data_IF_796122663436
#
_entry.id   IF_796122663436
#
_cell.length_a   1.000
_cell.length_b   1.000
_cell.length_c   1.000
_cell.angle_alpha   90.00
_cell.angle_beta   90.00
_cell.angle_gamma   90.00
#
_symmetry.space_group_name_H-M   'P 1'
#
loop_
_entity.id
_entity.type
_entity.pdbx_description
1 polymer ?
#
# COMPACT_ATOMS: atom_id res chain seq x y z
N UNK A 1 -5.65 -15.81 -33.12
CA UNK A 1 -4.88 -14.69 -32.76
C UNK A 1 -5.85 -13.74 -32.90
N UNK A 2 -5.83 -13.28 -31.84
CA UNK A 2 -6.55 -11.41 -31.35
C UNK A 2 -5.68 -10.64 -30.74
N UNK A 3 -5.05 -9.57 -32.04
CA UNK A 3 -3.85 -8.32 -31.78
C UNK A 3 -4.29 -7.82 -30.70
N UNK A 4 -3.34 -7.53 -29.98
CA UNK A 4 -3.61 -6.72 -28.91
C UNK A 4 -3.30 -4.97 -29.42
N UNK A 5 -4.06 -3.91 -29.24
CA UNK A 5 -4.37 -2.74 -28.84
C UNK A 5 -4.91 -1.69 -29.85
N UNK A 6 -6.38 -1.79 -29.40
CA UNK A 6 -6.66 -0.22 -29.43
C UNK A 6 -7.30 0.50 -27.96
N UNK A 7 -6.40 1.12 -27.88
CA UNK A 7 -6.42 2.45 -26.96
C UNK A 7 -8.18 3.05 -27.45
N UNK A 8 -8.76 2.86 -26.78
CA UNK A 8 -10.40 3.15 -27.16
C UNK A 8 -10.38 4.57 -26.29
N UNK A 9 -9.90 5.88 -27.42
CA UNK A 9 -10.00 7.37 -27.14
C UNK A 9 -11.59 7.61 -27.02
N UNK A 10 -12.13 7.34 -25.32
CA UNK A 10 -13.79 8.02 -25.10
C UNK A 10 -13.50 9.20 -25.47
N UNK A 11 -14.36 10.01 -26.57
CA UNK A 11 -14.56 11.30 -26.53
C UNK A 11 -15.59 11.83 -25.91
N UNK A 12 -15.13 12.75 -25.15
CA UNK A 12 -15.83 13.56 -24.03
C UNK A 12 -16.89 14.43 -25.02
N UNK A 13 -18.26 13.79 -24.74
CA UNK A 13 -19.48 14.07 -25.33
C UNK A 13 -20.70 13.87 -24.29
N UNK A 14 -21.67 14.49 -23.98
CA UNK A 14 -22.41 15.24 -23.04
C UNK A 14 -23.26 13.50 -22.54
N UNK A 15 -23.00 14.04 -21.36
CA UNK A 15 -23.52 13.09 -20.14
C UNK A 15 -24.60 11.87 -19.99
N UNK A 16 -23.42 10.72 -19.65
CA UNK A 16 -23.77 9.25 -19.68
C UNK A 16 -22.62 8.15 -18.92
N UNK A 17 -23.19 7.74 -18.11
CA UNK A 17 -22.02 6.71 -17.82
C UNK A 17 -21.74 5.40 -18.90
N UNK A 18 -20.99 4.65 -18.39
CA UNK A 18 -20.62 3.89 -19.72
C UNK A 18 -20.41 2.30 -18.70
N UNK A 19 -20.91 1.41 -18.57
CA UNK A 19 -20.87 0.47 -17.99
C UNK A 19 -19.86 -0.60 -18.47
N UNK A 20 -18.40 -0.58 -17.75
CA UNK A 20 -17.39 -0.98 -18.30
C UNK A 20 -17.23 -2.86 -18.77
N UNK A 21 -18.15 -3.50 -17.97
CA UNK A 21 -18.36 -4.57 -18.81
C UNK A 21 -19.21 -5.12 -19.95
N UNK A 22 -19.69 -4.38 -20.31
CA UNK A 22 -20.86 -4.27 -21.58
C UNK A 22 -20.33 -2.89 -22.92
N UNK A 23 -19.69 -2.02 -21.96
CA UNK A 23 -19.59 -0.85 -22.83
C UNK A 23 -20.59 -0.13 -23.36
N UNK A 24 -21.78 -0.54 -23.05
CA UNK A 24 -22.83 -0.40 -23.05
C UNK A 24 -23.18 1.38 -22.51
N UNK A 25 -23.87 2.86 -23.05
CA UNK A 25 -23.96 3.71 -22.11
C UNK A 25 -25.35 3.81 -21.24
N UNK A 26 -24.74 4.04 -20.56
CA UNK A 26 -26.03 3.72 -18.95
C UNK A 26 -26.80 5.57 -18.66
N UNK A 27 -27.97 5.62 -18.52
CA UNK A 27 -28.44 6.99 -18.52
C UNK A 27 -28.03 7.19 -16.81
N UNK A 28 -28.27 6.05 -15.92
CA UNK A 28 -27.77 6.68 -14.79
C UNK A 28 -26.98 5.95 -13.89
N UNK A 29 -26.66 6.21 -12.93
CA UNK A 29 -25.37 6.02 -11.87
C UNK A 29 -26.38 4.81 -10.87
N UNK A 30 -26.63 3.65 -10.65
CA UNK A 30 -27.18 2.42 -9.74
C UNK A 30 -26.62 2.89 -8.95
N UNK A 31 -26.99 2.38 -7.34
CA UNK A 31 -26.14 2.46 -6.34
C UNK A 31 -25.47 1.32 -6.14
N UNK A 32 -25.50 0.16 -6.82
CA UNK A 32 -24.63 -0.78 -6.65
C UNK A 32 -23.10 -0.43 -7.65
N UNK A 33 -23.56 0.21 -8.43
CA UNK A 33 -22.07 0.81 -9.26
C UNK A 33 -21.16 1.60 -8.71
N UNK A 34 -20.25 2.20 -9.07
CA UNK A 34 -19.00 3.08 -9.13
C UNK A 34 -18.56 3.30 -10.06
N UNK A 35 -17.40 4.53 -9.48
CA UNK A 35 -16.47 4.78 -10.96
C UNK A 35 -15.59 4.16 -10.72
N UNK A 36 -14.93 3.49 -11.60
CA UNK A 36 -13.51 3.30 -12.46
C UNK A 36 -12.55 4.51 -12.10
N UNK A 37 -12.78 4.70 -13.32
CA UNK A 37 -12.07 5.95 -14.00
C UNK A 37 -13.16 6.97 -15.06
N UNK A 38 -12.98 8.22 -14.80
CA UNK A 38 -13.84 8.81 -15.94
C UNK A 38 -15.34 8.94 -15.33
N UNK A 39 -15.97 8.21 -16.33
CA UNK A 39 -17.17 8.26 -16.75
C UNK A 39 -17.53 6.62 -16.91
N UNK A 40 -16.74 5.87 -16.75
CA UNK A 40 -16.24 4.19 -16.46
C UNK A 40 -17.50 3.98 -15.56
N UNK A 41 -17.74 3.72 -15.40
CA UNK A 41 -18.92 2.30 -13.85
C UNK A 41 -18.51 0.87 -13.92
N UNK A 42 -18.32 0.53 -13.19
CA UNK A 42 -18.02 -1.11 -12.31
C UNK A 42 -18.96 -1.61 -11.57
N UNK A 43 -19.35 -2.67 -11.15
CA UNK A 43 -20.05 -2.73 -8.92
C UNK A 43 -19.09 -2.73 -8.69
N UNK A 44 -19.27 -2.03 -7.64
CA UNK A 44 -18.86 -1.85 -5.83
C UNK A 44 -18.34 -3.28 -5.86
N UNK A 45 -18.67 -4.14 -6.50
CA UNK A 45 -17.65 -5.60 -5.87
C UNK A 45 -16.40 -5.82 -6.65
N UNK A 46 -16.28 -4.64 -7.63
CA UNK A 46 -15.36 -5.37 -8.86
C UNK A 46 -13.78 -5.54 -7.99
N UNK A 47 -13.03 -6.76 -8.11
CA UNK A 47 -11.78 -6.78 -7.29
C UNK A 47 -10.78 -5.57 -7.30
N UNK A 48 -10.83 -4.30 -8.59
CA UNK A 48 -10.03 -3.14 -8.22
C UNK A 48 -10.89 -2.48 -7.20
N UNK A 49 -11.95 -2.00 -6.98
CA UNK A 49 -12.69 -1.26 -5.78
C UNK A 49 -12.50 -1.73 -4.58
N UNK A 50 -12.34 -3.67 -4.26
CA UNK A 50 -12.16 -3.90 -3.46
C UNK A 50 -10.81 -3.71 -2.46
N UNK A 51 -9.12 -3.30 -3.47
CA UNK A 51 -8.50 -3.11 -3.85
C UNK A 51 -7.98 -1.59 -3.32
N UNK A 52 -8.58 -0.79 -4.33
CA UNK A 52 -8.62 0.75 -3.49
C UNK A 52 -9.26 0.94 -2.43
N UNK A 53 -10.77 0.50 -1.82
CA UNK A 53 -11.14 0.59 -0.72
C UNK A 53 -9.98 0.30 0.60
N UNK A 54 -9.55 -1.35 0.67
CA UNK A 54 -7.76 -1.49 1.05
C UNK A 54 -7.25 -0.48 1.63
N UNK A 55 -6.81 -0.30 0.32
CA UNK A 55 -5.58 1.01 0.27
C UNK A 55 -5.99 2.09 0.85
N UNK A 56 -7.30 2.67 0.92
CA UNK A 56 -7.86 3.98 1.13
C UNK A 56 -7.84 3.39 3.10
N UNK A 57 -8.44 2.63 3.02
CA UNK A 57 -7.92 2.32 4.61
C UNK A 57 -6.62 2.36 5.16
N UNK A 58 -5.61 1.40 5.11
CA UNK A 58 -4.34 1.46 4.80
C UNK A 58 -3.80 3.12 4.99
N UNK A 59 -3.81 3.39 3.96
CA UNK A 59 -3.62 5.15 4.26
C UNK A 59 -4.09 5.66 5.52
N UNK A 60 -5.33 5.69 6.17
CA UNK A 60 -5.96 5.93 7.33
C UNK A 60 -5.00 5.91 8.53
N UNK A 61 -5.07 4.57 8.29
CA UNK A 61 -4.54 4.26 9.63
C UNK A 61 -2.79 4.61 9.87
N UNK A 62 -1.92 4.93 8.43
CA UNK A 62 -0.87 4.84 8.09
C UNK A 62 -0.95 6.49 9.10
N UNK A 63 -1.49 7.32 8.38
CA UNK A 63 -1.28 8.75 8.94
C UNK A 63 -2.22 9.00 10.32
N UNK A 64 -3.11 7.91 10.88
CA UNK A 64 -3.26 7.83 12.42
C UNK A 64 -1.94 7.49 13.48
N UNK A 65 -1.38 6.67 12.88
CA UNK A 65 0.18 6.19 13.37
C UNK A 65 1.02 6.70 13.52
N UNK A 66 0.93 7.41 12.28
CA UNK A 66 1.91 8.69 11.86
C UNK A 66 2.01 10.40 13.25
N UNK A 67 0.49 10.35 13.47
CA UNK A 67 0.48 11.66 14.41
C UNK A 67 0.33 10.82 15.92
N UNK A 68 -0.11 9.78 15.99
CA UNK A 68 0.58 8.70 17.14
C UNK A 68 2.30 8.89 17.59
N UNK A 69 3.17 8.90 16.20
CA UNK A 69 4.32 8.76 16.42
C UNK A 69 4.74 10.21 17.15
N UNK A 70 4.17 11.11 16.51
CA UNK A 70 4.26 12.48 16.52
C UNK A 70 4.33 13.28 18.06
N UNK A 71 3.22 12.65 18.43
CA UNK A 71 2.51 12.81 19.86
C UNK A 71 3.38 12.39 20.88
N UNK A 72 4.01 11.17 20.98
CA UNK A 72 5.17 10.62 21.36
C UNK A 72 6.28 11.21 21.34
N UNK A 73 6.63 11.53 20.67
CA UNK A 73 8.72 12.28 20.12
C UNK A 73 9.60 11.46 19.15
N UNK A 74 8.54 10.14 19.01
CA UNK A 74 9.14 9.50 18.02
C UNK A 74 9.25 10.24 16.59
N UNK A 75 10.40 10.60 16.21
CA UNK A 75 10.81 11.65 15.60
C UNK A 75 11.23 10.72 13.81
N UNK A 76 11.42 9.88 13.90
CA UNK A 76 12.01 8.69 13.14
C UNK A 76 10.86 7.99 12.47
N UNK A 77 10.49 7.25 13.87
CA UNK A 77 9.63 6.82 13.29
C UNK A 77 7.91 7.25 12.33
N UNK A 78 7.87 8.56 12.78
CA UNK A 78 6.94 9.28 12.47
C UNK A 78 7.07 9.76 10.73
N UNK A 79 8.67 9.91 10.67
CA UNK A 79 9.59 10.37 9.10
C UNK A 79 9.51 8.87 8.83
N UNK A 80 9.36 8.13 8.94
CA UNK A 80 9.39 6.67 8.25
C UNK A 80 7.73 6.34 7.78
N UNK A 81 7.19 6.41 8.65
CA UNK A 81 5.71 6.58 8.06
C UNK A 81 5.65 7.44 7.54
N UNK A 82 5.98 8.61 7.33
CA UNK A 82 5.46 9.89 6.08
C UNK A 82 6.08 9.07 4.74
N UNK A 83 7.22 8.39 4.41
CA UNK A 83 7.51 7.86 3.42
C UNK A 83 6.47 6.55 3.47
N UNK A 84 6.02 5.95 4.33
CA UNK A 84 4.91 4.61 4.10
C UNK A 84 4.08 5.29 3.07
N UNK A 85 3.37 6.64 4.12
CA UNK A 85 2.04 6.67 3.42
C UNK A 85 2.30 7.29 2.29
N UNK A 86 3.63 8.43 1.26
CA UNK A 86 3.65 8.64 -0.17
C UNK A 86 3.81 7.62 -0.96
N UNK A 87 4.48 6.11 -0.39
CA UNK A 87 4.54 5.10 -1.29
C UNK A 87 3.10 4.74 -1.38
N UNK A 88 2.00 4.87 -0.56
CA UNK A 88 0.72 4.07 -0.75
C UNK A 88 -0.01 5.22 -1.35
N UNK A 89 0.21 6.48 -1.41
CA UNK A 89 -0.83 7.46 -2.24
C UNK A 89 -0.27 7.27 -3.76
N UNK A 90 1.45 6.70 -3.62
CA UNK A 90 2.04 6.74 -5.18
C UNK A 90 1.09 5.41 -6.02
N UNK A 91 1.23 4.25 -5.20
CA UNK A 91 0.50 2.97 -5.46
C UNK A 91 -1.08 3.06 -6.01
N UNK A 92 -1.53 4.14 -5.25
CA UNK A 92 -3.50 4.42 -5.68
C UNK A 92 -3.29 5.15 -6.65
N UNK A 93 -2.13 6.33 -6.98
CA UNK A 93 -2.23 7.31 -8.10
C UNK A 93 -1.98 6.52 -9.21
N UNK A 94 -1.19 5.73 -8.94
CA UNK A 94 -0.49 4.48 -10.43
C UNK A 94 -1.43 3.71 -11.08
N UNK A 95 -2.14 3.25 -9.83
CA UNK A 95 -3.45 2.83 -10.44
C UNK A 95 -4.76 3.20 -10.97
N UNK A 96 -4.64 4.67 -10.29
CA UNK A 96 -6.10 5.26 -11.11
C UNK A 96 -5.78 5.69 -12.27
N UNK A 97 -4.52 6.06 -12.52
CA UNK A 97 -4.17 6.41 -13.70
C UNK A 97 -3.90 5.72 -14.83
N UNK A 98 -3.16 4.44 -14.51
CA UNK A 98 -2.50 3.19 -15.53
C UNK A 98 -1.52 3.42 -15.71
N UNK A 99 -0.94 4.26 -14.84
CA UNK A 99 0.54 4.20 -15.23
C UNK A 99 1.61 3.12 -14.60
N UNK A 100 2.60 3.12 -14.95
CA UNK A 100 3.43 2.31 -14.13
C UNK A 100 3.86 3.37 -12.95
N UNK A 101 4.33 2.14 -11.90
CA UNK A 101 4.56 2.25 -10.46
C UNK A 101 6.18 2.49 -10.29
N UNK A 102 7.07 3.08 -10.45
CA UNK A 102 8.64 3.38 -10.74
C UNK A 102 9.03 2.59 -9.21
N UNK A 103 10.16 2.24 -8.95
CA UNK A 103 10.71 1.18 -7.42
C UNK A 103 11.03 2.93 -6.97
N UNK A 104 11.14 2.40 -5.36
CA UNK A 104 11.54 3.40 -4.91
C UNK A 104 12.17 3.05 -3.76
N UNK A 105 13.23 4.10 -3.07
CA UNK A 105 13.44 3.56 -1.97
C UNK A 105 12.39 4.25 -0.64
N UNK A 106 12.56 3.40 0.64
CA UNK A 106 12.03 3.31 1.44
C UNK A 106 13.30 3.32 2.71
N UNK A 107 13.10 3.93 3.93
CA UNK A 107 14.08 4.16 5.33
C UNK A 107 15.47 4.25 4.57
N UNK A 108 15.87 4.81 3.60
CA UNK A 108 17.14 5.00 2.81
C UNK A 108 17.78 3.47 2.30
N UNK A 109 16.75 2.44 1.75
CA UNK A 109 17.01 1.46 1.57
C UNK A 109 16.11 1.07 -0.05
N UNK A 110 16.99 0.56 -0.79
CA UNK A 110 16.13 0.10 -1.90
C UNK A 110 15.94 -1.37 -1.82
N UNK A 111 14.94 -2.09 -2.61
CA UNK A 111 13.78 -3.00 -2.57
C UNK A 111 14.93 -4.67 -2.24
N UNK A 112 16.14 -4.42 -2.45
CA UNK A 112 17.20 -5.57 -2.37
C UNK A 112 17.58 -5.33 -0.25
N UNK A 113 17.97 -4.26 -0.28
CA UNK A 113 17.70 -3.53 0.83
C UNK A 113 16.88 -3.49 2.03
N UNK A 114 15.74 -3.63 1.50
CA UNK A 114 14.55 -3.66 2.04
C UNK A 114 14.60 -5.22 2.55
N UNK A 115 14.74 -6.23 1.89
CA UNK A 115 14.43 -7.67 2.06
C UNK A 115 15.75 -7.96 3.18
N UNK A 116 16.60 -7.90 2.50
CA UNK A 116 17.87 -7.83 3.62
C UNK A 116 17.74 -7.74 4.96
N UNK A 117 17.64 -6.31 5.41
CA UNK A 117 17.32 -6.23 6.68
C UNK A 117 15.57 -6.64 7.25
N UNK A 118 14.71 -6.75 6.45
CA UNK A 118 13.73 -7.34 7.21
C UNK A 118 13.82 -8.88 7.64
N UNK A 119 14.78 -9.66 6.98
CA UNK A 119 14.89 -11.22 6.67
C UNK A 119 16.17 -11.50 7.77
N UNK A 120 17.00 -10.38 7.96
CA UNK A 120 18.40 -10.91 8.48
C UNK A 120 18.27 -9.93 9.97
N UNK A 121 17.29 -9.34 11.11
CA UNK A 121 17.16 -8.71 11.71
C UNK A 121 17.85 -8.52 12.68
N UNK A 122 18.52 -9.68 13.06
CA UNK A 122 19.68 -10.04 13.96
C UNK A 122 20.53 -9.42 13.79
N UNK A 123 21.16 -9.61 12.62
CA UNK A 123 22.51 -8.81 11.81
C UNK A 123 22.30 -7.54 11.87
N UNK A 124 21.44 -6.97 10.91
CA UNK A 124 21.03 -5.78 11.24
C UNK A 124 21.04 -4.60 11.68
N UNK A 125 19.93 -5.04 12.61
CA UNK A 125 19.07 -4.76 13.45
C UNK A 125 19.81 -4.52 15.51
N UNK A 126 20.19 -5.87 15.59
CA UNK A 126 20.56 -6.64 16.41
C UNK A 126 20.13 -7.35 17.49
N UNK A 127 18.90 -7.22 17.50
CA UNK A 127 17.00 -8.13 18.31
C UNK A 127 16.89 -9.17 17.08
N UNK A 128 16.65 -10.67 17.66
CA UNK A 128 16.07 -11.14 16.85
C UNK A 128 14.58 -11.12 16.36
N UNK A 129 13.80 -12.15 15.81
CA UNK A 129 12.75 -11.65 15.00
C UNK A 129 12.04 -11.52 16.12
N UNK A 130 11.02 -10.46 16.19
CA UNK A 130 9.84 -10.19 17.37
C UNK A 130 9.36 -10.64 17.50
N UNK A 131 8.55 -11.57 18.25
CA UNK A 131 7.39 -11.96 18.50
C UNK A 131 6.65 -11.47 19.03
N UNK A 132 5.35 -10.70 18.10
CA UNK A 132 4.71 -9.19 18.98
C UNK A 132 3.71 -9.98 20.60
N UNK A 133 3.76 -8.89 21.44
CA UNK A 133 3.59 -9.39 22.57
C UNK A 133 2.83 -8.18 23.61
N UNK A 134 2.42 -7.89 24.39
CA UNK A 134 1.74 -6.43 25.05
C UNK A 134 2.86 -6.13 25.74
N UNK A 135 3.98 -6.57 26.08
CA UNK A 135 4.77 -5.70 26.66
C UNK A 135 5.78 -4.80 26.00
N UNK A 136 5.83 -5.22 24.23
CA UNK A 136 6.38 -4.14 23.39
C UNK A 136 5.51 -3.18 23.16
N UNK A 137 4.49 -2.91 23.78
CA UNK A 137 3.53 -1.45 24.20
C UNK A 137 2.61 -1.26 22.60
N UNK A 138 1.80 -0.60 23.21
CA UNK A 138 0.83 0.10 21.74
C UNK A 138 1.36 0.35 20.28
N UNK A 139 2.22 1.30 20.26
CA UNK A 139 2.44 1.63 19.25
C UNK A 139 3.58 0.52 18.18
N UNK A 140 4.05 -0.18 18.86
CA UNK A 140 4.97 -1.47 18.22
C UNK A 140 3.83 -2.23 17.90
N UNK A 141 2.29 -2.97 18.63
CA UNK A 141 1.85 -3.67 18.10
C UNK A 141 1.06 -3.00 17.02
N UNK A 142 0.43 -1.74 17.13
CA UNK A 142 -0.70 -1.25 15.84
C UNK A 142 1.01 -1.11 14.63
N UNK A 143 2.13 -0.75 14.60
CA UNK A 143 2.94 -1.13 13.01
C UNK A 143 2.54 -2.10 12.83
N UNK A 144 2.93 -3.41 13.97
CA UNK A 144 2.65 -4.67 13.35
C UNK A 144 0.94 -5.02 12.91
N UNK A 145 -0.02 -4.48 13.11
CA UNK A 145 -0.94 -4.34 12.49
C UNK A 145 -1.16 -3.69 10.77
N UNK A 146 -0.30 -2.24 11.32
CA UNK A 146 -0.25 -2.27 9.69
C UNK A 146 0.53 -2.65 9.06
N UNK A 147 1.44 -3.84 9.25
CA UNK A 147 2.23 -4.30 8.36
C UNK A 147 0.96 -5.33 8.00
N UNK A 148 -0.03 -6.00 8.83
CA UNK A 148 -0.76 -6.89 8.39
C UNK A 148 -1.89 -6.55 7.23
N UNK A 149 -2.03 -5.23 7.76
CA UNK A 149 -2.90 -4.56 6.07
C UNK A 149 -1.81 -4.30 5.39
N UNK A 150 -0.96 -3.71 4.76
CA UNK A 150 -0.27 -3.71 3.78
C UNK A 150 -0.19 -5.16 2.77
N UNK A 151 0.30 -6.22 3.45
CA UNK A 151 0.04 -7.69 2.93
C UNK A 151 -1.90 -8.10 2.79
N UNK A 152 -2.97 -7.49 3.69
CA UNK A 152 -3.72 -7.55 2.77
C UNK A 152 -4.11 -6.80 1.66
N UNK A 153 -3.62 -5.58 1.40
CA UNK A 153 -3.19 -4.64 0.49
C UNK A 153 -3.01 -4.94 -0.68
N UNK A 154 -1.88 -6.16 -0.53
CA UNK A 154 -0.58 -6.73 -1.27
C UNK A 154 -2.10 -7.97 -2.11
N UNK A 155 -2.33 -9.05 -1.43
CA UNK A 155 -3.28 -10.38 -1.58
C UNK A 155 -4.50 -9.54 -2.43
N UNK A 156 -5.43 -7.93 -1.98
CA UNK A 156 -6.48 -7.66 -2.76
C UNK A 156 -5.99 -7.04 -4.35
N UNK A 157 -4.68 -6.70 -4.30
CA UNK A 157 -4.19 -6.43 -5.49
C UNK A 157 -3.73 -7.41 -6.10
N UNK A 158 -3.38 -8.16 -6.15
CA UNK A 158 -3.00 -9.92 -6.69
C UNK A 158 -4.38 -10.30 -7.18
N UNK A 159 -5.53 -9.86 -6.46
CA UNK A 159 -6.78 -10.41 -6.48
C UNK A 159 -7.43 -9.83 -8.11
N UNK A 160 -6.88 -8.47 -7.64
CA UNK A 160 -7.59 -7.39 -8.62
C UNK A 160 -6.53 -7.77 -10.26
N UNK A 161 -5.52 -7.56 -10.42
CA UNK A 161 -4.40 -7.67 -11.17
C UNK A 161 -3.77 -9.07 -12.26
N UNK A 162 -4.15 -9.87 -11.16
CA UNK A 162 -2.95 -11.02 -11.64
C UNK A 162 -1.58 -10.63 -11.77
N UNK A 163 -0.74 -10.86 -12.90
CA UNK A 163 0.19 -11.10 -13.26
C UNK A 163 0.55 -9.05 -13.86
N UNK A 164 -0.51 -8.58 -14.53
CA UNK A 164 -0.96 -7.65 -14.93
C UNK A 164 -0.19 -6.45 -14.72
N UNK A 165 -0.12 -6.40 -12.87
CA UNK A 165 0.95 -5.04 -12.00
C UNK A 165 1.72 -5.72 -11.01
N UNK A 166 2.85 -6.38 -11.88
CA UNK A 166 3.89 -7.15 -11.02
C UNK A 166 4.68 -5.81 -9.96
N UNK A 167 4.40 -4.35 -10.50
CA UNK A 167 5.09 -3.09 -9.88
C UNK A 167 4.35 -2.85 -8.68
N UNK A 168 2.83 -3.15 -8.52
CA UNK A 168 2.21 -2.38 -7.92
C UNK A 168 2.20 -3.71 -6.70
N UNK A 169 2.36 -5.33 -7.14
CA UNK A 169 2.51 -6.02 -6.63
C UNK A 169 3.83 -6.08 -5.58
N UNK A 170 4.77 -5.91 -6.32
CA UNK A 170 6.66 -5.90 -5.28
C UNK A 170 6.60 -4.62 -4.96
N UNK A 171 5.79 -3.41 -4.69
CA UNK A 171 6.18 -1.79 -4.05
C UNK A 171 5.18 -2.86 -3.22
N UNK A 172 3.96 -3.03 -2.68
CA UNK A 172 3.52 -3.88 -1.32
C UNK A 172 4.47 -4.35 -0.85
N UNK A 173 4.72 -5.33 -1.26
CA UNK A 173 5.44 -6.55 -0.83
C UNK A 173 6.41 -5.51 -0.26
N UNK A 174 7.58 -4.89 -0.44
CA UNK A 174 8.70 -4.03 -0.01
C UNK A 174 7.95 -2.90 1.09
N UNK A 175 6.81 -2.36 1.12
CA UNK A 175 6.22 -1.84 1.87
C UNK A 175 5.94 -2.31 3.27
N UNK A 176 5.62 -3.56 3.14
CA UNK A 176 5.84 -4.29 4.40
C UNK A 176 6.49 -4.63 4.47
N UNK A 177 7.57 -5.45 4.21
CA UNK A 177 9.05 -5.08 4.63
C UNK A 177 9.66 -4.00 5.50
N UNK A 178 9.44 -2.72 5.00
CA UNK A 178 9.58 -1.35 5.40
C UNK A 178 8.90 -1.21 6.78
N UNK A 179 6.94 -1.85 6.60
CA UNK A 179 6.78 -0.88 8.13
C UNK A 179 8.00 -2.43 9.16
N UNK A 180 7.45 -3.83 8.58
CA UNK A 180 8.39 -5.11 9.62
C UNK A 180 10.00 -3.91 10.09
N UNK A 181 10.59 -3.40 9.53
CA UNK A 181 11.95 -2.58 9.58
C UNK A 181 11.45 -1.84 11.16
N UNK A 182 10.28 -0.62 10.45
CA UNK A 182 10.17 0.28 11.44
C UNK A 182 9.56 -0.39 13.38
N UNK A 183 8.68 -1.34 13.06
CA UNK A 183 8.12 -2.45 14.21
C UNK A 183 9.42 -2.88 14.95
N UNK A 184 10.60 -3.39 14.21
CA UNK A 184 11.93 -3.94 14.98
C UNK A 184 12.86 -2.67 15.51
N UNK A 185 12.97 -1.51 14.47
CA UNK A 185 14.11 -0.46 15.35
C UNK A 185 12.98 -0.07 16.46
N UNK A 186 11.64 0.27 16.39
CA UNK A 186 11.23 0.31 17.76
C UNK A 186 11.10 -0.32 18.79
N UNK A 187 10.99 -1.84 18.77
CA UNK A 187 11.24 -2.66 20.15
C UNK A 187 12.61 -2.78 20.07
N UNK A 188 13.11 -2.72 19.23
CA UNK A 188 15.36 -2.40 20.05
C UNK A 188 15.66 -1.18 20.30
N UNK A 189 14.78 -0.37 20.05
CA UNK A 189 15.35 1.54 20.78
C UNK A 189 14.22 0.90 22.31
N UNK A 190 13.36 0.46 22.45
CA UNK A 190 13.03 0.40 23.74
C UNK A 190 13.73 -1.02 24.61
N UNK A 191 14.28 -2.03 24.38
CA UNK A 191 15.15 -2.28 24.73
C UNK A 191 16.37 -1.73 25.00
N UNK A 192 16.76 -0.67 24.76
CA UNK A 192 18.35 0.10 24.77
C UNK A 192 18.85 -0.58 24.08
N UNK A 193 18.52 -1.05 22.91
CA UNK A 193 19.09 -1.77 21.57
C UNK A 193 19.94 -0.76 20.43
N UNK A 194 21.53 0.35 20.79
CA UNK A 194 21.75 0.82 19.61
C UNK A 194 21.96 0.41 18.54
N UNK A 195 21.97 0.55 17.68
CA UNK A 195 22.09 0.71 15.99
C UNK A 195 23.47 0.40 16.08
N UNK A 196 24.17 -0.81 15.61
CA UNK A 196 25.63 -0.73 15.02
C UNK A 196 25.85 0.40 13.92
N UNK A 197 26.99 1.10 14.57
CA UNK A 197 27.17 2.04 13.43
C UNK A 197 27.78 1.42 12.12
#
# INVERSE_FOLDING_TARGET
MRTAGETMTVRAGTGGYIDEATGQPLAEKGEFMTHLHANVLVPKTDPRIAFRGKLDSLMAQTLLLQCRALSQGLEELAAGLGEVLETERAVLAAEVKGEPLPERELLGLDGAGLRRVSHHVLEEIGIPHPIPGPDMGETALELNCLRTQVREAELAAAAAFGEGREDILRCLNRLSSAVYILFCRLVAARRGIKKKQ
#
